data_IF_406244680907
#
_entry.id   IF_406244680907
#
_cell.length_a   1.000
_cell.length_b   1.000
_cell.length_c   1.000
_cell.angle_alpha   90.00
_cell.angle_beta   90.00
_cell.angle_gamma   90.00
#
_symmetry.space_group_name_H-M   'P 1'
#
loop_
_entity.id
_entity.type
_entity.pdbx_description
1 polymer ?
#
# COMPACT_ATOMS: atom_id res chain seq x y z
N UNK A 1 11.87 -18.50 -14.49
CA UNK A 1 10.86 -17.97 -14.04
C UNK A 1 10.29 -17.64 -12.87
N UNK A 2 10.18 -18.37 -12.30
CA UNK A 2 9.84 -18.97 -10.55
C UNK A 2 10.15 -17.12 -10.11
N UNK A 3 11.70 -16.92 -9.93
CA UNK A 3 11.57 -15.39 -8.93
C UNK A 3 11.10 -14.41 -9.33
N UNK A 4 10.41 -14.23 -11.03
CA UNK A 4 9.94 -13.14 -11.62
C UNK A 4 8.24 -12.89 -10.94
N UNK A 5 7.80 -14.17 -10.59
CA UNK A 5 6.44 -14.47 -10.21
C UNK A 5 6.42 -14.41 -8.54
N UNK A 6 7.37 -14.42 -7.82
CA UNK A 6 7.63 -14.20 -6.10
C UNK A 6 8.05 -12.81 -6.18
N UNK A 7 8.27 -11.80 -7.03
CA UNK A 7 8.79 -10.33 -6.87
C UNK A 7 7.52 -9.21 -7.39
N UNK A 8 5.93 -10.03 -6.95
CA UNK A 8 4.97 -9.11 -7.48
C UNK A 8 4.99 -7.65 -6.51
N UNK A 9 5.13 -6.86 -6.57
CA UNK A 9 4.99 -5.37 -5.76
C UNK A 9 6.32 -4.87 -5.10
N UNK A 10 7.67 -5.55 -6.06
CA UNK A 10 9.30 -5.21 -5.53
C UNK A 10 9.53 -4.11 -6.64
N UNK A 11 9.68 -2.89 -6.41
CA UNK A 11 10.41 -1.63 -7.09
C UNK A 11 11.80 -2.40 -7.56
N UNK A 12 12.84 -1.31 -8.27
CA UNK A 12 14.16 -1.28 -8.88
C UNK A 12 14.90 -1.69 -7.55
N UNK A 13 14.74 -0.69 -6.45
CA UNK A 13 15.06 -0.56 -5.35
C UNK A 13 14.83 -1.54 -3.88
N UNK A 14 14.06 -2.61 -4.02
CA UNK A 14 13.73 -3.75 -3.22
C UNK A 14 14.45 -4.91 -4.12
N UNK A 15 14.46 -5.15 -5.04
CA UNK A 15 15.19 -5.79 -6.49
C UNK A 15 17.22 -5.82 -5.64
N UNK A 16 17.48 -4.47 -5.70
CA UNK A 16 18.76 -4.13 -5.35
C UNK A 16 19.04 -4.75 -3.90
N UNK A 17 18.13 -4.20 -3.15
CA UNK A 17 18.23 -4.70 -1.36
C UNK A 17 18.05 -6.16 -1.53
N UNK A 18 17.16 -7.14 -2.50
CA UNK A 18 17.58 -8.76 -2.34
C UNK A 18 19.07 -8.95 -2.53
N UNK A 19 18.97 -8.61 -3.98
CA UNK A 19 20.75 -9.07 -4.35
C UNK A 19 21.19 -8.71 -3.66
N UNK A 20 21.28 -7.43 -3.04
CA UNK A 20 22.96 -7.08 -1.87
C UNK A 20 22.48 -8.03 -0.49
N UNK A 21 21.48 -8.42 0.14
CA UNK A 21 21.10 -9.25 0.92
C UNK A 21 21.46 -10.72 0.96
N UNK A 22 21.30 -11.21 -0.68
CA UNK A 22 21.64 -12.42 -0.50
C UNK A 22 23.18 -12.62 -1.30
N UNK A 23 23.70 -11.40 -1.45
CA UNK A 23 25.69 -11.85 -1.30
C UNK A 23 25.90 -11.75 -0.07
N UNK A 24 25.48 -10.73 1.45
CA UNK A 24 25.66 -11.06 1.94
C UNK A 24 25.91 -12.23 3.19
N UNK A 25 24.73 -12.59 2.13
CA UNK A 25 24.37 -14.80 3.01
C UNK A 25 25.48 -14.99 2.45
N UNK A 26 25.40 -15.51 0.58
CA UNK A 26 26.42 -16.14 0.40
C UNK A 26 27.73 -16.02 0.53
N UNK A 27 28.34 -14.60 0.99
CA UNK A 27 29.82 -14.14 1.46
C UNK A 27 29.84 -15.37 2.49
N UNK A 28 29.04 -14.68 3.68
CA UNK A 28 29.28 -15.63 5.20
C UNK A 28 28.88 -17.21 5.07
N UNK A 29 28.88 -17.97 4.18
CA UNK A 29 28.54 -19.16 4.21
C UNK A 29 29.76 -19.73 3.13
N UNK A 30 30.42 -18.47 2.84
CA UNK A 30 31.78 -18.81 1.81
C UNK A 30 32.59 -19.29 2.95
N UNK A 31 33.04 -17.92 3.53
CA UNK A 31 33.69 -17.80 4.20
C UNK A 31 34.13 -18.88 6.14
N UNK A 32 32.52 -19.61 5.83
CA UNK A 32 32.56 -20.84 6.99
C UNK A 32 33.01 -21.91 6.37
N UNK A 33 32.61 -22.16 5.10
CA UNK A 33 33.10 -23.54 3.99
C UNK A 33 34.15 -23.54 3.43
N UNK A 34 34.80 -22.34 3.43
CA UNK A 34 35.91 -21.88 2.11
C UNK A 34 35.50 -22.78 0.61
N UNK A 35 34.12 -22.20 0.64
CA UNK A 35 33.43 -22.29 -0.93
C UNK A 35 33.26 -21.38 -2.29
N UNK A 36 33.47 -21.55 -2.97
CA UNK A 36 33.37 -20.51 -4.24
C UNK A 36 31.98 -19.76 -3.46
N UNK A 37 32.34 -18.53 -3.96
CA UNK A 37 30.98 -17.75 -3.61
C UNK A 37 30.27 -17.43 -5.03
N UNK A 38 28.52 -18.47 -4.36
CA UNK A 38 27.69 -18.71 -5.82
C UNK A 38 26.35 -18.07 -5.07
N UNK A 39 25.70 -17.11 -5.87
CA UNK A 39 24.41 -16.75 -5.38
C UNK A 39 23.02 -18.09 -5.55
N UNK A 40 22.78 -18.49 -4.95
CA UNK A 40 22.41 -20.04 -5.73
C UNK A 40 20.01 -19.30 -5.31
N UNK A 41 19.81 -19.93 -6.16
CA UNK A 41 18.24 -19.54 -5.84
C UNK A 41 17.90 -19.90 -4.73
N UNK A 42 18.54 -20.84 -4.20
CA UNK A 42 18.02 -21.36 -2.57
C UNK A 42 17.95 -19.82 -1.53
N UNK A 43 19.16 -19.22 -1.26
CA UNK A 43 19.79 -18.38 -0.88
C UNK A 43 19.27 -16.78 -1.23
N UNK A 44 18.50 -17.15 -2.87
CA UNK A 44 17.31 -16.08 -2.77
C UNK A 44 15.95 -16.09 -2.29
N UNK A 45 15.92 -17.37 -2.52
CA UNK A 45 14.58 -17.59 -1.61
C UNK A 45 14.32 -17.37 -0.30
N UNK A 46 15.22 -17.56 0.60
CA UNK A 46 15.32 -16.94 1.90
C UNK A 46 14.97 -15.53 2.43
N UNK A 47 16.05 -14.90 1.08
CA UNK A 47 16.08 -13.31 1.00
C UNK A 47 15.09 -12.86 1.01
N UNK A 48 13.73 -13.56 0.05
CA UNK A 48 12.82 -13.01 -0.28
C UNK A 48 11.50 -13.11 1.15
N UNK A 49 11.75 -14.02 2.14
CA UNK A 49 11.47 -13.69 3.45
C UNK A 49 11.57 -12.52 4.11
N UNK A 50 12.62 -12.10 3.97
CA UNK A 50 13.23 -10.85 4.86
C UNK A 50 12.80 -9.37 4.01
N UNK A 51 13.49 -9.65 2.83
CA UNK A 51 13.07 -8.19 2.06
C UNK A 51 11.59 -8.39 1.70
N UNK A 52 10.84 -7.26 2.66
CA UNK A 52 9.29 -6.73 2.07
C UNK A 52 9.32 -6.06 0.80
N UNK A 53 8.70 -6.05 -0.13
CA UNK A 53 8.28 -5.17 -1.28
C UNK A 53 7.85 -3.77 -1.10
N UNK A 54 8.56 -2.66 -1.40
CA UNK A 54 8.42 -1.70 -1.25
C UNK A 54 6.40 -0.82 -1.34
N UNK A 55 5.89 -1.41 -2.46
CA UNK A 55 4.20 -1.75 -2.22
C UNK A 55 3.44 -2.00 -1.54
N UNK A 56 3.66 -2.74 -0.64
CA UNK A 56 3.03 -3.18 0.25
C UNK A 56 3.41 -2.43 1.96
N UNK A 57 4.64 -1.79 1.69
CA UNK A 57 4.97 -0.90 3.33
C UNK A 57 4.25 0.06 3.16
N UNK A 58 3.66 0.75 2.38
CA UNK A 58 3.43 2.04 2.02
C UNK A 58 1.68 1.97 2.43
N UNK A 59 1.06 0.49 2.28
CA UNK A 59 -0.18 0.33 2.98
C UNK A 59 -0.60 -0.62 4.32
N UNK A 60 -0.31 0.52 4.79
CA UNK A 60 -0.99 0.47 6.50
C UNK A 60 -2.21 1.37 6.76
N UNK A 61 -2.92 0.64 6.20
CA UNK A 61 -4.28 0.76 6.48
C UNK A 61 -4.85 -0.44 7.06
N UNK A 62 -4.74 -0.77 8.56
CA UNK A 62 -5.62 -1.22 8.97
C UNK A 62 -7.51 -1.56 8.64
N UNK A 63 -7.63 -1.72 7.92
CA UNK A 63 -9.28 -1.88 8.23
C UNK A 63 -9.86 -2.62 8.68
N UNK A 64 -8.90 -3.32 9.71
CA UNK A 64 -9.71 -4.11 10.31
C UNK A 64 -10.77 -3.62 11.63
N UNK A 65 -12.41 -4.12 11.19
CA UNK A 65 -13.02 -3.61 12.21
C UNK A 65 -13.31 -2.76 11.45
N UNK A 66 -13.77 -2.08 9.73
CA UNK A 66 -14.19 -1.23 9.14
C UNK A 66 -15.76 -1.08 9.56
N UNK A 67 -16.50 -0.36 10.32
CA UNK A 67 -18.08 -0.11 10.26
C UNK A 67 -18.46 0.05 9.00
N UNK A 68 -19.49 -0.41 8.50
CA UNK A 68 -20.33 -0.51 7.41
C UNK A 68 -20.74 1.16 7.83
N UNK A 69 -20.55 1.91 6.42
CA UNK A 69 -20.88 3.67 5.79
C UNK A 69 -22.71 3.44 6.38
N UNK A 70 -23.49 2.50 6.43
CA UNK A 70 -24.55 2.65 6.95
C UNK A 70 -24.53 2.66 9.07
N UNK A 71 -23.60 2.09 9.49
CA UNK A 71 -23.60 2.02 10.64
C UNK A 71 -23.01 3.36 11.27
N UNK A 72 -22.78 4.13 10.79
CA UNK A 72 -22.05 5.65 11.05
C UNK A 72 -23.94 6.44 11.48
N UNK A 73 -24.10 5.88 12.25
CA UNK A 73 -25.51 7.48 12.56
C UNK A 73 -25.38 8.97 12.34
N UNK A 74 -26.33 9.64 11.46
CA UNK A 74 -26.14 10.60 11.37
C UNK A 74 -25.30 11.44 10.14
N UNK A 75 -24.62 12.54 10.36
CA UNK A 75 -23.48 13.03 9.26
C UNK A 75 -23.92 13.02 7.74
N UNK A 76 -25.22 13.22 7.63
CA UNK A 76 -25.63 12.54 6.07
C UNK A 76 -25.35 13.75 5.17
N UNK A 77 -25.57 15.30 5.66
CA UNK A 77 -24.57 16.24 4.49
C UNK A 77 -22.74 15.84 4.31
N UNK A 78 -22.64 15.51 5.02
CA UNK A 78 -20.15 15.52 5.62
C UNK A 78 -20.13 14.08 4.64
N UNK A 79 -21.45 13.03 4.84
CA UNK A 79 -21.64 12.06 4.12
C UNK A 79 -21.73 12.09 2.63
N UNK A 80 -22.33 12.76 1.86
CA UNK A 80 -22.64 13.38 0.98
C UNK A 80 -21.82 13.77 -0.10
N UNK A 81 -21.17 15.35 0.82
CA UNK A 81 -20.36 15.68 0.71
C UNK A 81 -18.79 14.78 -0.23
N UNK A 82 -18.71 13.94 1.15
CA UNK A 82 -17.21 12.98 1.01
C UNK A 82 -17.66 12.26 -0.47
N UNK A 83 -18.81 11.36 -0.72
CA UNK A 83 -19.30 11.28 -1.97
C UNK A 83 -19.13 11.91 -3.11
N UNK A 84 -19.56 12.89 -2.76
CA UNK A 84 -19.26 14.14 -4.34
C UNK A 84 -17.77 13.93 -4.44
N UNK A 85 -16.91 14.24 -3.43
CA UNK A 85 -15.68 14.93 -3.07
C UNK A 85 -14.47 13.63 -3.64
N UNK A 86 -15.13 12.87 -3.93
CA UNK A 86 -14.21 10.81 -3.68
C UNK A 86 -15.09 10.35 -4.83
N UNK A 87 -16.00 9.64 -5.01
CA UNK A 87 -16.71 9.16 -5.81
C UNK A 87 -17.03 9.37 -7.31
N UNK A 88 -17.56 11.22 -7.13
CA UNK A 88 -17.89 11.70 -8.36
C UNK A 88 -16.75 12.11 -9.81
N UNK A 89 -15.30 12.53 -8.90
CA UNK A 89 -14.38 12.57 -9.84
C UNK A 89 -13.80 11.58 -10.67
N UNK A 90 -13.80 10.31 -10.05
CA UNK A 90 -13.49 8.68 -10.48
C UNK A 90 -14.69 8.09 -11.18
N UNK A 91 -15.92 8.14 -10.95
CA UNK A 91 -17.07 7.89 -11.81
C UNK A 91 -17.33 8.34 -12.95
N UNK A 92 -17.15 10.21 -13.20
CA UNK A 92 -17.65 10.61 -14.13
C UNK A 92 -16.50 12.25 -14.86
N UNK A 93 -15.39 11.41 -14.82
CA UNK A 93 -14.10 12.16 -15.45
C UNK A 93 -14.24 13.39 -16.51
N UNK A 94 -15.31 12.15 -17.28
CA UNK A 94 -15.66 13.70 -18.83
C UNK A 94 -16.28 15.06 -18.46
N UNK A 95 -17.06 14.75 -17.05
CA UNK A 95 -17.81 15.67 -17.06
C UNK A 95 -17.14 16.69 -16.51
N UNK A 96 -16.45 16.27 -15.28
CA UNK A 96 -15.28 17.48 -14.89
C UNK A 96 -14.50 18.08 -16.06
N UNK A 97 -13.78 17.56 -16.68
CA UNK A 97 -13.29 17.95 -17.79
C UNK A 97 -13.69 18.85 -18.96
N UNK A 98 -14.93 18.28 -19.33
CA UNK A 98 -16.27 19.40 -20.11
C UNK A 98 -16.17 20.74 -18.99
N UNK A 99 -16.56 20.54 -17.47
CA UNK A 99 -16.92 21.94 -16.63
C UNK A 99 -15.47 22.77 -16.07
N UNK A 100 -14.10 22.07 -16.82
CA UNK A 100 -13.23 22.36 -16.41
C UNK A 100 -12.80 22.43 -14.67
N UNK A 101 -14.00 21.50 -14.00
CA UNK A 101 -13.27 21.24 -12.74
C UNK A 101 -12.44 20.21 -12.49
N UNK A 102 -11.41 20.61 -11.22
CA UNK A 102 -10.22 20.17 -11.39
C UNK A 102 -10.70 18.97 -9.57
N UNK A 103 -10.26 17.61 -9.85
CA UNK A 103 -10.82 16.82 -8.65
C UNK A 103 -10.18 17.09 -7.35
N UNK A 104 -10.50 16.99 -6.71
CA UNK A 104 -9.68 17.41 -5.17
C UNK A 104 -8.76 16.53 -4.67
N UNK A 105 -7.45 17.49 -4.86
CA UNK A 105 -6.22 16.81 -3.94
C UNK A 105 -6.61 16.27 -2.99
N UNK A 106 -7.11 16.32 -2.11
CA UNK A 106 -7.01 16.05 -0.13
C UNK A 106 -7.93 16.87 0.53
N UNK A 107 -8.38 15.56 1.12
CA UNK A 107 -9.80 15.91 2.19
C UNK A 107 -9.42 16.37 3.55
N UNK A 108 -9.83 17.38 4.13
CA UNK A 108 -9.41 17.44 5.73
C UNK A 108 -10.15 17.30 6.43
N UNK A 109 -10.62 16.11 7.37
CA UNK A 109 -11.34 15.98 8.34
C UNK A 109 -11.23 16.58 9.75
N UNK A 110 -11.74 17.32 10.22
CA UNK A 110 -11.24 18.09 11.04
C UNK A 110 -12.55 18.62 12.41
N UNK A 111 -12.58 19.01 13.26
CA UNK A 111 -12.91 19.07 14.72
C UNK A 111 -12.77 18.30 15.88
N UNK A 112 -13.82 18.32 16.96
CA UNK A 112 -13.73 17.57 18.20
C UNK A 112 -13.71 16.41 18.25
N UNK A 113 -13.37 15.79 19.34
CA UNK A 113 -12.81 13.88 19.42
C UNK A 113 -14.54 13.60 19.78
N UNK A 114 -14.81 12.13 18.90
CA UNK A 114 -16.03 11.66 19.13
C UNK A 114 -16.89 12.17 17.83
N UNK A 115 -16.41 12.72 16.82
CA UNK A 115 -17.60 13.15 15.87
C UNK A 115 -17.15 12.10 14.66
N UNK A 116 -16.84 10.98 14.92
CA UNK A 116 -16.91 9.81 14.09
C UNK A 116 -15.76 9.90 12.91
N UNK A 117 -14.76 11.51 12.71
CA UNK A 117 -13.72 10.86 11.61
C UNK A 117 -13.22 10.28 10.95
N UNK A 118 -12.48 9.43 12.18
CA UNK A 118 -12.10 7.85 11.80
C UNK A 118 -12.49 7.17 11.06
N UNK A 119 -14.16 6.52 12.37
CA UNK A 119 -14.98 6.11 11.44
C UNK A 119 -15.44 6.49 10.13
N UNK A 120 -15.67 7.41 9.73
CA UNK A 120 -16.14 8.25 8.16
C UNK A 120 -15.19 7.10 7.33
N UNK A 121 -13.95 7.77 7.43
CA UNK A 121 -12.89 7.45 6.90
C UNK A 121 -12.24 5.82 6.55
N UNK A 122 -13.14 5.40 7.18
CA UNK A 122 -12.39 3.38 7.37
C UNK A 122 -13.88 2.95 6.72
N UNK A 123 -15.05 3.65 6.99
CA UNK A 123 -16.12 2.68 5.85
C UNK A 123 -16.19 3.12 4.52
N UNK A 124 -15.38 4.53 4.17
CA UNK A 124 -15.27 4.71 2.61
C UNK A 124 -14.61 3.90 2.31
N UNK A 125 -13.36 3.76 3.22
CA UNK A 125 -12.43 2.81 2.41
C UNK A 125 -12.66 1.58 2.25
N UNK A 126 -13.47 0.35 2.82
CA UNK A 126 -14.25 -0.28 2.95
C UNK A 126 -14.75 -0.74 1.51
#
# INVERSE_FOLDING_TARGET
LQLAGDTVGYVGADLEHLVRQALMLAAREAAEDRVDMCISMDVMAQCLAIVEPSLKREVHMNLQGASSWEEIGGLQEVKHKLVQAVEWPLRYPEQFSRLGLRPYTGILLYGPRGCAKTSLVRALAA
#
